data_IF_176550595132
#
_entry.id   IF_176550595132
#
_cell.length_a   1.000
_cell.length_b   1.000
_cell.length_c   1.000
_cell.angle_alpha   90.00
_cell.angle_beta   90.00
_cell.angle_gamma   90.00
#
_symmetry.space_group_name_H-M   'P 1'
#
loop_
_entity.id
_entity.type
_entity.pdbx_description
1 polymer ?
#
# COMPACT_ATOMS: atom_id res chain seq x y z
N UNK A 1 -17.35 -0.66 17.84
CA UNK A 1 -16.55 0.51 16.46
C UNK A 1 -15.93 -0.59 15.31
N UNK A 2 -16.33 -0.27 13.98
CA UNK A 2 -15.49 -1.42 13.16
C UNK A 2 -13.98 -0.70 13.26
N UNK A 3 -13.22 -1.36 13.28
CA UNK A 3 -11.45 -1.06 12.73
C UNK A 3 -11.39 -0.53 11.44
N UNK A 4 -10.79 0.54 10.38
CA UNK A 4 -10.68 0.27 9.16
C UNK A 4 -9.60 -0.37 9.15
N UNK A 5 -9.75 -1.80 8.34
CA UNK A 5 -9.20 -2.43 7.76
C UNK A 5 -7.45 -2.04 7.12
N UNK A 6 -6.18 -1.77 7.66
CA UNK A 6 -5.14 -1.54 6.55
C UNK A 6 -4.28 -2.61 6.02
N UNK A 7 -4.23 -2.28 4.68
CA UNK A 7 -3.63 -3.17 3.99
C UNK A 7 -2.33 -2.71 3.69
N UNK A 8 -1.19 -2.84 3.57
CA UNK A 8 0.22 -3.00 3.10
C UNK A 8 0.42 -3.34 2.13
N UNK A 9 1.01 -2.69 1.09
CA UNK A 9 0.93 -3.78 -0.56
C UNK A 9 2.71 -3.25 -0.68
N UNK A 10 3.20 -4.19 -1.29
CA UNK A 10 4.33 -3.59 -2.17
C UNK A 10 3.91 -4.08 -3.55
N UNK A 11 4.62 -3.30 -4.46
CA UNK A 11 5.00 -4.19 -5.97
C UNK A 11 3.29 -3.20 -6.18
N UNK A 12 2.54 -2.20 -5.75
CA UNK A 12 0.76 -1.68 -5.67
C UNK A 12 1.13 -0.67 -7.09
N UNK A 13 2.40 -0.26 -7.93
CA UNK A 13 2.36 0.35 -8.88
C UNK A 13 2.98 -0.24 -9.88
N UNK A 14 2.89 -1.41 -10.05
CA UNK A 14 2.97 -2.42 -10.84
C UNK A 14 1.67 -2.70 -11.86
N UNK A 15 1.58 -3.51 -12.46
CA UNK A 15 0.62 -4.16 -13.41
C UNK A 15 -0.67 -4.86 -12.56
N UNK A 16 -0.56 -5.90 -12.00
CA UNK A 16 -1.19 -5.74 -10.96
C UNK A 16 -1.85 -5.14 -9.55
N UNK A 17 -1.08 -4.23 -9.08
CA UNK A 17 -0.91 -3.44 -7.55
C UNK A 17 -1.72 -2.12 -8.54
N UNK A 18 -1.93 -1.99 -9.64
CA UNK A 18 -2.35 -0.91 -10.12
C UNK A 18 -4.07 -0.72 -9.82
N UNK A 19 -3.90 -2.05 -10.53
CA UNK A 19 -5.72 -2.53 -10.26
C UNK A 19 -6.37 -2.50 -9.04
N UNK A 20 -5.44 -3.91 -8.41
CA UNK A 20 -5.68 -4.25 -6.89
C UNK A 20 -6.12 -3.22 -6.08
N UNK A 21 -4.85 -1.81 -5.71
CA UNK A 21 -5.36 -0.83 -4.82
C UNK A 21 -6.52 -0.22 -4.84
N UNK A 22 -7.48 0.24 -6.17
CA UNK A 22 -7.91 0.87 -6.21
C UNK A 22 -9.50 -0.21 -5.47
N UNK A 23 -9.19 -1.20 -6.07
CA UNK A 23 -10.52 -2.56 -5.50
C UNK A 23 -10.71 -2.35 -3.82
N UNK A 24 -9.39 -2.21 -3.14
CA UNK A 24 -8.80 -2.16 -1.80
C UNK A 24 -9.44 -1.19 -1.56
N UNK A 25 -9.47 -0.05 -2.00
CA UNK A 25 -10.20 1.33 -1.55
C UNK A 25 -11.38 1.11 -1.46
N UNK A 26 -11.87 0.71 -2.79
CA UNK A 26 -13.59 0.40 -3.12
C UNK A 26 -14.45 -0.45 -1.93
N UNK A 27 -13.57 -1.33 -1.38
CA UNK A 27 -13.94 -1.91 -0.19
C UNK A 27 -13.89 -1.49 1.68
N UNK A 28 -13.20 -0.12 1.13
CA UNK A 28 -13.30 0.54 2.02
C UNK A 28 -12.02 0.28 3.58
N UNK A 29 -10.87 -0.61 2.47
CA UNK A 29 -9.79 -1.16 3.08
C UNK A 29 -8.64 1.08 3.06
N UNK A 30 -8.16 0.79 4.11
CA UNK A 30 -6.96 1.47 4.58
C UNK A 30 -5.40 1.65 3.74
N UNK A 31 -5.49 1.79 2.55
CA UNK A 31 -4.09 1.16 1.82
C UNK A 31 -2.35 2.02 1.98
N UNK A 32 -1.82 1.13 2.42
CA UNK A 32 -0.55 1.76 2.41
C UNK A 32 0.06 1.09 1.32
N UNK A 33 0.93 2.12 0.91
CA UNK A 33 2.31 1.29 -0.40
C UNK A 33 3.39 1.49 -0.44
N UNK A 34 4.28 0.69 -0.52
CA UNK A 34 5.91 0.95 -0.68
C UNK A 34 6.52 1.20 -2.24
N UNK A 35 6.66 2.18 -2.35
CA UNK A 35 7.38 2.91 -3.95
C UNK A 35 8.48 3.44 -3.71
N UNK A 36 9.54 2.86 -4.92
CA UNK A 36 10.97 3.61 -4.93
C UNK A 36 11.06 4.84 -5.80
N UNK A 37 9.60 5.13 -5.63
CA UNK A 37 9.32 6.43 -6.68
C UNK A 37 8.32 6.94 -6.54
N UNK A 38 7.55 7.78 -7.15
CA UNK A 38 6.64 8.71 -7.85
C UNK A 38 5.87 7.42 -8.38
N UNK A 39 4.65 7.24 -8.36
CA UNK A 39 3.80 6.44 -9.24
C UNK A 39 3.72 7.09 -10.47
N UNK A 40 3.21 6.36 -11.09
CA UNK A 40 2.80 6.92 -12.83
C UNK A 40 1.40 6.91 -12.71
N UNK A 41 1.08 5.78 -11.96
CA UNK A 41 -0.64 5.61 -11.87
C UNK A 41 -1.32 6.71 -10.94
N UNK A 42 -1.98 7.05 -11.03
CA UNK A 42 -3.01 7.91 -10.46
C UNK A 42 -3.69 6.79 -9.26
N UNK A 43 -3.20 7.15 -8.09
CA UNK A 43 -4.22 6.28 -6.56
C UNK A 43 -5.16 7.33 -6.57
N UNK A 44 -6.26 6.60 -5.55
CA UNK A 44 -7.30 7.30 -4.95
C UNK A 44 -6.49 8.27 -3.55
N UNK A 45 -6.75 9.33 -3.57
CA UNK A 45 -6.79 9.97 -2.15
C UNK A 45 -5.81 9.23 -0.67
N UNK A 46 -7.15 8.81 -0.84
CA UNK A 46 -7.11 7.87 0.72
C UNK A 46 -6.59 6.56 0.47
N UNK A 47 -5.20 6.31 -0.03
CA UNK A 47 -3.95 5.85 0.13
C UNK A 47 -2.52 6.36 0.90
N UNK A 48 -1.95 5.92 1.31
CA UNK A 48 -1.03 6.38 2.15
C UNK A 48 0.46 5.74 1.28
N UNK A 49 1.25 6.79 0.47
CA UNK A 49 2.49 6.40 0.08
C UNK A 49 3.75 6.54 0.86
N UNK A 50 4.79 5.46 0.85
CA UNK A 50 5.35 5.32 1.65
C UNK A 50 6.58 5.00 0.37
N UNK A 51 7.73 5.99 0.72
CA UNK A 51 9.29 6.04 -0.22
C UNK A 51 10.12 5.05 0.17
N UNK A 52 10.77 4.49 -0.39
CA UNK A 52 11.48 3.67 0.06
C UNK A 52 11.76 2.45 -1.05
N UNK A 53 12.91 1.44 -0.65
CA UNK A 53 13.11 0.03 -1.05
C UNK A 53 12.54 -0.95 -0.35
N UNK A 54 11.88 -2.32 -0.70
CA UNK A 54 11.90 -3.10 -0.09
C UNK A 54 12.86 -3.66 0.48
N UNK A 55 14.19 -3.36 0.05
CA UNK A 55 15.30 -4.10 0.77
C UNK A 55 15.75 -3.51 2.20
N UNK A 56 15.18 -2.43 2.16
CA UNK A 56 15.55 -1.37 3.58
C UNK A 56 14.14 -1.84 4.08
N UNK A 57 15.02 -2.57 5.33
CA UNK A 57 14.54 -3.14 6.51
C UNK A 57 13.91 -1.97 7.28
N UNK A 58 13.85 -0.79 7.33
CA UNK A 58 13.07 0.41 8.46
C UNK A 58 11.98 0.59 7.37
N UNK A 59 12.23 1.06 5.79
CA UNK A 59 11.02 1.15 5.08
C UNK A 59 10.16 -0.16 4.86
N UNK A 60 10.19 -1.19 5.38
CA UNK A 60 9.33 -1.86 4.92
C UNK A 60 8.76 -1.96 6.59
N UNK A 61 9.97 -2.39 8.00
CA UNK A 61 8.84 -1.74 9.07
C UNK A 61 7.57 -0.91 9.69
N UNK A 62 8.44 0.60 8.36
CA UNK A 62 7.40 1.01 8.69
C UNK A 62 5.92 1.33 7.81
N UNK A 63 6.48 0.77 7.07
CA UNK A 63 5.17 -0.30 6.16
C UNK A 63 4.01 -1.04 6.79
N UNK A 64 4.56 -1.78 7.42
CA UNK A 64 3.84 -3.06 7.97
C UNK A 64 3.23 -2.74 9.26
N UNK A 65 4.07 -1.71 10.17
CA UNK A 65 3.72 -1.31 10.94
C UNK A 65 2.03 -1.11 11.61
N UNK A 66 1.54 -1.76 12.11
CA UNK A 66 0.11 -1.71 12.50
C UNK A 66 -1.24 -2.28 11.52
N UNK A 67 -0.47 -2.60 10.09
CA UNK A 67 -1.33 -3.00 9.27
C UNK A 67 -1.93 -4.69 9.42
N UNK A 68 -3.16 -5.01 8.79
CA UNK A 68 -3.99 -6.15 9.60
C UNK A 68 -3.67 -7.43 8.45
N UNK A 69 -2.92 -7.03 7.63
CA UNK A 69 -2.69 -7.50 6.03
C UNK A 69 -1.62 -7.04 5.57
N UNK A 70 -0.64 -7.76 4.99
CA UNK A 70 0.24 -7.37 3.88
C UNK A 70 0.43 -8.18 2.39
N UNK A 71 0.15 -7.38 1.61
CA UNK A 71 0.19 -8.13 0.19
C UNK A 71 1.79 -7.83 -0.59
N UNK A 72 2.20 -9.12 -0.84
CA UNK A 72 3.15 -8.56 -1.99
C UNK A 72 3.03 -8.95 -3.03
N UNK A 73 3.33 -8.38 -4.33
CA UNK A 73 3.32 -8.67 -5.47
C UNK A 73 4.84 -8.25 -6.25
#
# INVERSE_FOLDING_TARGET
MHRLHTVAVTGGTGFIGAALVPALVAQGAHVRLLSRGAPTAQFPPDIRMHTGDLADIAAVSALVQGADSVLHL
#
